data_IF_880571279789
#
_entry.id   IF_880571279789
#
_cell.length_a   1.000
_cell.length_b   1.000
_cell.length_c   1.000
_cell.angle_alpha   90.00
_cell.angle_beta   90.00
_cell.angle_gamma   90.00
#
_symmetry.space_group_name_H-M   'P 1'
#
loop_
_entity.id
_entity.type
_entity.pdbx_description
1 polymer ?
#
# COMPACT_ATOMS: atom_id res chain seq x y z
N UNK A 1 17.69 19.14 -1.25
CA UNK A 1 18.38 18.00 -1.75
C UNK A 1 17.58 17.39 -2.82
N UNK A 2 17.77 17.30 -4.28
CA UNK A 2 16.75 16.73 -5.23
C UNK A 2 16.65 14.83 -4.12
N UNK A 3 15.05 14.52 -4.38
CA UNK A 3 14.71 13.00 -3.89
C UNK A 3 16.10 12.11 -4.68
N UNK A 4 16.14 10.96 -3.20
CA UNK A 4 17.54 10.29 -4.26
C UNK A 4 16.37 9.21 -4.61
N UNK A 5 14.43 9.29 -4.56
CA UNK A 5 13.75 8.02 -5.33
C UNK A 5 12.70 9.04 -5.75
N UNK A 6 12.51 9.19 -7.01
CA UNK A 6 11.95 10.45 -7.86
C UNK A 6 10.09 9.65 -7.67
N UNK A 7 9.34 10.59 -6.95
CA UNK A 7 8.28 10.15 -6.98
C UNK A 7 7.90 8.82 -6.01
N UNK A 8 8.96 8.97 -5.21
CA UNK A 8 9.12 7.43 -4.23
C UNK A 8 8.89 6.07 -4.93
N UNK A 9 9.42 5.86 -6.42
CA UNK A 9 9.26 4.90 -7.22
C UNK A 9 7.74 4.58 -8.03
N UNK A 10 7.27 5.45 -7.94
CA UNK A 10 5.75 5.54 -7.87
C UNK A 10 5.98 6.09 -9.75
N UNK A 11 4.16 6.39 -10.41
CA UNK A 11 4.51 6.98 -11.10
C UNK A 11 3.73 8.72 -11.16
N UNK A 12 4.15 9.10 -11.70
CA UNK A 12 4.16 10.95 -11.36
C UNK A 12 2.77 11.15 -10.75
N UNK A 13 1.77 10.34 -11.33
CA UNK A 13 0.74 10.91 -11.25
C UNK A 13 0.02 10.03 -9.87
N UNK A 14 0.37 9.04 -9.40
CA UNK A 14 -0.46 8.01 -8.97
C UNK A 14 0.63 8.83 -7.14
N UNK A 15 1.74 9.13 -7.44
CA UNK A 15 2.82 10.29 -6.38
C UNK A 15 1.74 11.16 -5.84
N UNK A 16 1.34 12.02 -7.14
CA UNK A 16 1.04 13.19 -6.83
C UNK A 16 -0.74 12.77 -6.31
N UNK A 17 -1.26 12.33 -6.43
CA UNK A 17 -2.98 11.57 -5.81
C UNK A 17 -2.42 10.97 -4.08
N UNK A 18 -1.38 10.62 -4.07
CA UNK A 18 -0.63 10.18 -2.82
C UNK A 18 -0.63 11.22 -1.94
N UNK A 19 0.33 12.55 -2.28
CA UNK A 19 0.74 13.66 -1.97
C UNK A 19 -1.09 14.50 -1.44
N UNK A 20 -1.94 14.55 -2.25
CA UNK A 20 -3.27 15.14 -2.12
C UNK A 20 -3.40 14.60 -0.86
N UNK A 21 -4.20 12.79 -0.89
CA UNK A 21 -4.62 12.29 0.22
C UNK A 21 -4.41 12.23 1.83
N UNK A 22 -2.49 12.29 1.53
CA UNK A 22 -1.65 12.73 2.88
C UNK A 22 -2.08 14.00 3.27
N UNK A 23 -1.71 14.82 2.56
CA UNK A 23 -2.42 16.34 3.17
C UNK A 23 -3.75 16.43 3.61
N UNK A 24 -4.78 15.80 3.12
CA UNK A 24 -6.01 15.67 3.43
C UNK A 24 -5.87 15.24 4.99
N UNK A 25 -5.25 13.80 4.81
CA UNK A 25 -5.47 12.76 6.24
C UNK A 25 -4.67 14.27 6.99
N UNK A 26 -3.35 14.92 6.80
CA UNK A 26 -3.30 15.68 8.20
C UNK A 26 -3.80 16.95 7.97
N UNK A 27 -4.68 17.33 7.30
CA UNK A 27 -5.59 18.13 7.85
C UNK A 27 -6.83 17.84 8.39
N UNK A 28 -6.86 16.73 8.27
CA UNK A 28 -8.38 16.08 9.59
C UNK A 28 -8.05 16.14 10.45
N UNK A 29 -6.55 15.74 10.77
CA UNK A 29 -6.10 14.86 11.78
C UNK A 29 -5.00 15.46 12.61
N UNK A 30 -4.57 17.14 12.75
CA UNK A 30 -3.59 17.72 12.50
C UNK A 30 -2.52 17.45 14.00
N UNK A 31 -3.36 16.54 14.74
CA UNK A 31 -2.90 16.54 16.16
C UNK A 31 -3.16 14.88 16.79
N UNK A 32 -3.91 14.20 15.48
CA UNK A 32 -4.63 13.26 15.97
C UNK A 32 -4.19 11.68 15.10
N UNK A 33 -3.93 11.75 14.14
CA UNK A 33 -3.09 10.82 13.03
C UNK A 33 -2.47 9.82 13.84
N UNK A 34 -2.20 9.76 14.91
CA UNK A 34 -1.61 8.56 14.99
C UNK A 34 -2.57 7.99 15.89
N UNK A 35 -3.52 8.98 16.43
CA UNK A 35 -4.77 7.87 17.23
C UNK A 35 -5.82 7.48 16.03
N UNK A 36 -5.89 8.15 15.05
CA UNK A 36 -6.74 7.70 13.77
C UNK A 36 -6.24 6.36 13.44
N UNK A 37 -4.76 6.37 13.04
CA UNK A 37 -4.08 5.25 12.68
C UNK A 37 -4.25 4.04 13.55
N UNK A 38 -4.02 4.51 14.66
CA UNK A 38 -4.43 2.88 15.98
C UNK A 38 -6.17 2.76 15.61
N UNK A 39 -6.92 3.61 15.18
CA UNK A 39 -7.94 2.97 15.05
C UNK A 39 -8.50 2.22 13.81
N UNK A 40 -8.08 2.70 12.58
CA UNK A 40 -8.25 1.76 11.62
C UNK A 40 -7.12 0.57 11.77
N UNK A 41 -5.57 1.07 12.15
CA UNK A 41 -4.93 -0.81 12.06
C UNK A 41 -5.47 -1.52 12.78
N UNK A 42 -5.99 -0.87 14.57
CA UNK A 42 -5.91 -1.87 15.71
C UNK A 42 -4.86 -1.70 16.64
N UNK A 43 -3.73 -1.36 16.04
CA UNK A 43 -1.96 -1.03 16.84
C UNK A 43 -1.82 -0.21 17.38
N UNK A 44 -0.83 -1.05 18.36
CA UNK A 44 -0.53 0.14 19.74
C UNK A 44 0.54 1.31 19.48
N UNK A 45 0.39 2.66 19.85
CA UNK A 45 0.83 4.04 19.83
C UNK A 45 2.19 3.44 19.17
N UNK A 46 2.65 2.76 19.20
CA UNK A 46 4.57 2.75 18.94
C UNK A 46 4.36 2.34 17.27
N UNK A 47 3.21 1.28 16.53
CA UNK A 47 3.17 1.06 15.56
C UNK A 47 2.48 2.11 14.48
N UNK A 48 1.27 3.13 15.58
CA UNK A 48 0.94 3.36 14.60
C UNK A 48 1.80 4.85 14.44
N UNK A 49 2.56 5.41 15.44
CA UNK A 49 4.00 6.49 14.80
C UNK A 49 4.87 5.28 13.82
N UNK A 50 5.03 4.02 13.89
CA UNK A 50 6.29 4.14 12.77
C UNK A 50 5.51 4.08 11.29
N UNK A 51 4.05 3.66 10.91
CA UNK A 51 3.05 4.17 10.20
C UNK A 51 3.48 5.72 9.55
N UNK A 52 3.15 6.49 10.46
CA UNK A 52 2.94 8.03 10.21
C UNK A 52 4.50 8.61 9.54
N UNK A 53 4.91 7.94 10.41
CA UNK A 53 6.83 7.71 9.66
C UNK A 53 6.89 7.38 8.46
N UNK A 54 6.42 5.93 8.54
CA UNK A 54 6.85 5.52 7.44
C UNK A 54 6.04 6.38 5.96
N UNK A 55 5.17 7.17 6.41
CA UNK A 55 3.87 7.99 5.35
C UNK A 55 4.46 9.57 5.23
N UNK A 56 5.36 9.84 6.18
CA UNK A 56 6.23 11.20 6.18
C UNK A 56 7.53 10.86 5.25
N UNK A 57 8.41 9.61 5.14
CA UNK A 57 9.34 9.47 4.44
C UNK A 57 8.68 9.25 3.10
N UNK A 58 7.97 8.78 2.97
CA UNK A 58 7.97 8.72 1.22
C UNK A 58 7.14 10.02 0.94
N UNK A 59 6.47 10.93 1.86
CA UNK A 59 6.38 11.84 1.31
C UNK A 59 7.42 12.91 0.93
N UNK A 60 8.21 12.69 1.17
CA UNK A 60 9.10 13.30 1.02
C UNK A 60 10.48 12.66 0.14
N UNK A 61 10.18 11.70 -0.57
CA UNK A 61 10.48 11.19 -1.82
C UNK A 61 12.12 10.35 -1.14
N UNK A 62 12.16 10.52 0.47
CA UNK A 62 13.36 9.48 0.87
C UNK A 62 13.41 7.93 1.03
N UNK A 63 12.26 7.57 0.30
CA UNK A 63 12.62 6.11 0.12
C UNK A 63 11.47 5.42 -0.99
N UNK A 64 11.47 4.56 -1.55
CA UNK A 64 11.18 3.63 -2.06
C UNK A 64 9.14 3.01 -1.71
N UNK A 65 8.50 3.26 -2.53
CA UNK A 65 7.29 2.96 -1.54
C UNK A 65 7.83 1.06 -2.22
N UNK A 66 7.63 0.26 -1.09
CA UNK A 66 7.66 -1.12 -1.47
C UNK A 66 6.52 -2.12 -0.65
N UNK A 67 5.99 -3.15 -1.27
CA UNK A 67 5.42 -3.90 -0.89
C UNK A 67 4.71 -3.98 0.56
N UNK A 68 6.15 -4.10 1.28
CA UNK A 68 5.88 -4.36 2.94
C UNK A 68 5.18 -2.51 3.08
N UNK A 69 5.58 -1.49 2.92
CA UNK A 69 4.81 -0.46 2.85
C UNK A 69 3.48 -0.21 2.09
N UNK A 70 3.11 -0.56 1.14
CA UNK A 70 1.96 -0.73 0.87
C UNK A 70 0.89 -1.18 1.81
N UNK A 71 1.54 -2.35 2.17
CA UNK A 71 1.05 -3.03 3.20
C UNK A 71 0.03 -2.48 4.29
N UNK A 72 1.51 -1.44 4.99
CA UNK A 72 0.98 -0.63 5.70
C UNK A 72 0.17 1.01 5.94
N UNK A 73 -0.26 1.09 4.46
CA UNK A 73 -1.01 2.15 4.01
C UNK A 73 -2.38 1.29 4.29
N UNK A 74 -2.73 0.12 3.61
CA UNK A 74 -4.03 -0.51 3.77
C UNK A 74 -4.93 0.49 5.00
N UNK A 75 -6.15 0.75 4.57
CA UNK A 75 -6.80 1.92 5.32
C UNK A 75 -6.72 2.50 5.60
N UNK A 76 -5.50 3.57 5.27
CA UNK A 76 -5.06 4.67 5.14
C UNK A 76 -5.26 5.96 4.19
N UNK A 77 -5.69 5.23 3.18
CA UNK A 77 -5.75 6.16 2.03
C UNK A 77 -7.04 5.86 1.01
N UNK A 78 -7.93 6.10 0.19
CA UNK A 78 -8.91 5.82 -0.62
C UNK A 78 -8.63 4.60 -1.14
N UNK A 79 -9.97 3.94 -1.35
CA UNK A 79 -9.80 2.54 -1.55
C UNK A 79 -9.46 2.30 -3.35
N UNK A 80 -9.68 3.39 -4.47
CA UNK A 80 -9.84 3.58 -5.52
C UNK A 80 -7.89 4.29 -5.30
N UNK A 81 -7.39 4.82 -4.88
CA UNK A 81 -6.08 5.17 -5.26
C UNK A 81 -4.77 4.04 -4.20
N UNK A 82 -5.25 3.49 -3.42
CA UNK A 82 -4.85 2.19 -2.86
C UNK A 82 -4.95 1.03 -3.68
N UNK A 83 -5.97 0.85 -4.28
CA UNK A 83 -6.35 -0.17 -5.39
C UNK A 83 -5.08 0.06 -6.75
N UNK A 84 -4.67 1.39 -6.74
CA UNK A 84 -3.78 1.77 -8.02
C UNK A 84 -2.43 1.45 -7.46
N UNK A 85 -2.00 1.96 -6.71
CA UNK A 85 -1.02 1.91 -6.06
C UNK A 85 -0.61 0.12 -5.48
N UNK A 86 -1.56 -0.53 -4.73
CA UNK A 86 -1.31 -1.83 -5.12
C UNK A 86 -0.92 -2.82 -5.91
N UNK A 87 -1.77 -2.25 -6.79
CA UNK A 87 -1.93 -3.19 -8.37
C UNK A 87 -0.23 -2.77 -9.10
N UNK A 88 0.25 -1.08 -9.08
CA UNK A 88 1.55 -0.92 -9.84
C UNK A 88 2.73 -1.51 -8.71
N UNK A 89 2.70 -1.44 -7.63
CA UNK A 89 3.99 -1.76 -6.33
C UNK A 89 4.03 -3.19 -6.48
N UNK A 90 2.96 -4.24 -6.04
CA UNK A 90 2.47 -5.52 -6.59
C UNK A 90 3.21 -6.06 -7.80
N UNK A 91 2.85 -5.33 -8.81
CA UNK A 91 3.68 -6.26 -10.52
C UNK A 91 5.39 -5.00 -10.55
N UNK A 92 5.69 -4.32 -10.15
CA UNK A 92 7.22 -4.05 -10.51
C UNK A 92 8.10 -4.15 -9.28
N UNK A 93 7.86 -4.60 -8.15
CA UNK A 93 8.49 -5.13 -7.49
C UNK A 93 8.51 -6.43 -6.77
N UNK A 94 9.35 -7.01 -6.27
CA UNK A 94 9.89 -8.46 -5.78
C UNK A 94 9.70 -7.91 -4.15
N UNK A 95 9.31 -9.16 -3.79
CA UNK A 95 8.62 -9.56 -2.21
C UNK A 95 9.31 -10.71 -1.08
N UNK A 96 9.87 -10.98 -0.21
CA UNK A 96 9.52 -12.04 0.59
C UNK A 96 8.48 -12.40 0.04
N UNK A 97 8.44 -14.16 0.55
CA UNK A 97 7.45 -15.57 0.61
C UNK A 97 6.18 -14.88 1.84
N UNK A 98 7.60 -14.38 3.07
CA UNK A 98 6.39 -14.08 4.18
C UNK A 98 5.39 -12.70 3.87
N UNK A 99 5.33 -12.37 2.81
CA UNK A 99 4.26 -11.31 2.21
C UNK A 99 3.25 -11.87 1.76
N UNK A 100 3.73 -13.09 1.06
CA UNK A 100 2.56 -13.58 0.07
C UNK A 100 0.94 -13.70 0.60
N UNK A 101 0.74 -14.20 1.63
CA UNK A 101 -0.95 -14.48 2.28
C UNK A 101 -1.09 -12.47 2.68
N UNK A 102 -0.68 -11.85 2.71
CA UNK A 102 -0.60 -10.42 2.47
C UNK A 102 -1.23 -9.98 1.62
N UNK A 103 -0.48 -9.91 0.39
CA UNK A 103 -0.32 -9.29 -0.85
C UNK A 103 -1.73 -9.83 -1.71
N UNK A 104 -1.51 -11.35 -1.35
CA UNK A 104 -3.03 -12.03 -1.83
C UNK A 104 -4.39 -11.92 -1.22
N UNK A 105 -4.13 -11.63 -0.08
CA UNK A 105 -5.40 -10.98 0.92
C UNK A 105 -6.47 -9.58 -0.19
N UNK A 106 -4.99 -8.55 -0.01
CA UNK A 106 -4.73 -6.92 -0.70
C UNK A 106 -5.71 -7.49 -1.89
N UNK A 107 -5.16 -8.34 -2.69
CA UNK A 107 -5.02 -8.57 -3.85
C UNK A 107 -7.14 -8.29 -4.77
N UNK A 108 -7.36 -9.98 -3.32
CA UNK A 108 -8.44 -10.02 -3.45
C UNK A 108 -9.49 -9.38 -3.17
N UNK A 109 -9.15 -8.42 -2.12
CA UNK A 109 -9.89 -7.05 -1.32
C UNK A 109 -10.53 -6.18 -2.13
N UNK A 110 -9.13 -5.46 -2.40
CA UNK A 110 -8.96 -4.15 -3.64
C UNK A 110 -9.21 -4.44 -4.82
N UNK A 111 -9.61 -5.79 -5.93
CA UNK A 111 -9.48 -5.84 -6.99
C UNK A 111 -10.28 -5.09 -7.63
N UNK A 112 -9.82 -4.18 -8.67
CA UNK A 112 -10.87 -3.27 -9.76
C UNK A 112 -11.87 -4.46 -10.73
N UNK A 113 -12.98 -4.06 -11.18
CA UNK A 113 -14.00 -5.51 -11.58
C UNK A 113 -13.04 -5.43 -13.23
N UNK A 114 -12.45 -6.29 -13.14
CA UNK A 114 -11.75 -6.20 -14.53
C UNK A 114 -10.44 -6.79 -15.18
N UNK A 115 -9.01 -6.84 -13.99
CA UNK A 115 -8.19 -7.12 -14.26
C UNK A 115 -7.52 -7.87 -13.39
N UNK A 116 -7.21 -9.31 -12.82
CA UNK A 116 -6.31 -9.86 -12.33
C UNK A 116 -4.58 -9.71 -13.33
N UNK A 117 -4.20 -8.89 -12.17
CA UNK A 117 -2.69 -8.10 -12.75
C UNK A 117 -1.87 -8.97 -11.63
N UNK A 118 -1.29 -10.32 -12.07
CA UNK A 118 -0.08 -10.30 -12.25
C UNK A 118 0.03 -11.89 -12.77
N UNK A 119 1.31 -12.26 -13.58
CA UNK A 119 1.85 -13.15 -14.51
C UNK A 119 3.02 -13.67 -13.65
N UNK A 120 2.59 -13.79 -12.26
CA UNK A 120 3.57 -14.69 -11.60
C UNK A 120 3.27 -15.87 -11.12
N UNK A 121 4.15 -16.62 -10.88
CA UNK A 121 3.58 -18.02 -11.11
C UNK A 121 3.21 -18.89 -9.86
N UNK A 122 3.70 -17.71 -8.22
CA UNK A 122 2.74 -17.89 -7.21
C UNK A 122 2.09 -17.55 -6.61
N UNK A 123 1.87 -16.63 -7.62
CA UNK A 123 0.00 -15.71 -7.94
C UNK A 123 -0.71 -16.44 -8.61
N UNK A 124 -0.19 -17.47 -9.35
CA UNK A 124 -0.90 -18.71 -10.21
C UNK A 124 -1.14 -18.99 -9.27
N UNK A 125 -0.24 -19.92 -8.60
CA UNK A 125 -0.30 -21.43 -8.08
C UNK A 125 -1.35 -21.10 -6.93
N UNK A 126 -1.70 -20.05 -6.53
CA UNK A 126 -2.52 -19.39 -5.69
C UNK A 126 -4.11 -18.72 -6.05
N UNK A 127 -4.45 -18.62 -7.40
CA UNK A 127 -5.47 -18.59 -8.49
C UNK A 127 -5.55 -20.08 -8.71
N UNK A 128 -5.18 -20.78 -9.06
CA UNK A 128 -4.84 -22.13 -9.44
C UNK A 128 -5.68 -23.01 -8.32
N UNK A 129 -4.63 -22.83 -7.15
CA UNK A 129 -5.46 -23.45 -6.00
C UNK A 129 -6.58 -23.01 -5.21
N UNK A 130 -7.11 -21.65 -5.30
CA UNK A 130 -8.20 -21.29 -4.63
C UNK A 130 -9.48 -22.18 -6.25
N UNK A 131 -9.58 -21.32 -7.44
CA UNK A 131 -10.13 -22.94 -7.81
C UNK A 131 -10.21 -23.90 -8.32
N UNK A 132 -9.81 -24.55 -7.86
CA UNK A 132 -8.85 -25.92 -7.49
C UNK A 132 -9.39 -26.62 -6.56
N UNK A 133 -9.88 -26.03 -5.04
CA UNK A 133 -10.64 -25.92 -3.77
C UNK A 133 -11.96 -25.11 -4.02
N UNK A 134 -12.23 -25.15 -4.77
CA UNK A 134 -13.66 -24.21 -5.21
C UNK A 134 -14.69 -23.33 -4.34
N UNK A 135 -13.84 -22.68 -4.19
CA UNK A 135 -14.62 -21.53 -3.09
C UNK A 135 -14.43 -20.25 -4.10
#
# INVERSE_FOLDING_TARGET
MPSNYPNAGLTKELFQRYREEVEELRATYPNSIVAHIMEIKGCSKREAKNIDSAISVLYVEHVNLTPRKVIQLEGLLSRELFSEIAKYVFNHYEWPESLDSEVDRITLEYRTQGELGRNKPSVKRYLYRAYALGV
#
